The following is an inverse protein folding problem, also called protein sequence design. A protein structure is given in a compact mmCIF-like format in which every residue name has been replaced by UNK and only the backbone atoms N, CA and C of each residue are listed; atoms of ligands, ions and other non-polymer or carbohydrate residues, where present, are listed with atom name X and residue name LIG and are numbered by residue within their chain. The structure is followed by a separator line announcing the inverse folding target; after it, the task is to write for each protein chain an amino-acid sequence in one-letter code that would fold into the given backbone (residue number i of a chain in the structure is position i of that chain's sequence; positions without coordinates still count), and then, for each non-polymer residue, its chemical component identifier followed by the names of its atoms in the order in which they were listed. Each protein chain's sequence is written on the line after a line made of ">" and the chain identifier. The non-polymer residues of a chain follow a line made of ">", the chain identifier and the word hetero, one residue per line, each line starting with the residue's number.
data_IF_592645152995
#
_entry.id   IF_592645152995
#
_cell.length_a   1.000
_cell.length_b   1.000
_cell.length_c   1.000
_cell.angle_alpha   90.00
_cell.angle_beta   90.00
_cell.angle_gamma   90.00
#
_symmetry.space_group_name_H-M   'P 1'
#
loop_
_entity.id
_entity.type
_entity.pdbx_description
1 polymer ?
#
# COMPACT_ATOMS: atom_id res chain seq x y z
N UNK A 1 -29.25 3.37 19.43
CA UNK A 1 -28.57 2.42 19.87
C UNK A 1 -27.47 1.88 19.29
N UNK A 2 -25.83 1.84 20.01
CA UNK A 2 -24.54 1.11 19.43
C UNK A 2 -24.77 -0.36 20.14
N UNK A 3 -24.60 -1.61 19.48
CA UNK A 3 -25.07 -2.62 19.91
C UNK A 3 -23.83 -2.96 20.68
N UNK A 4 -23.65 -3.92 21.45
CA UNK A 4 -23.12 -4.00 22.65
C UNK A 4 -21.99 -5.33 21.47
N UNK A 5 -20.62 -5.13 21.96
CA UNK A 5 -19.82 -6.82 20.71
C UNK A 5 -19.34 -7.07 21.74
N UNK A 6 -18.97 -8.28 21.14
CA UNK A 6 -17.59 -8.97 22.16
C UNK A 6 -16.47 -8.52 21.99
N UNK A 7 -15.49 -7.95 23.29
CA UNK A 7 -14.24 -7.86 23.41
C UNK A 7 -13.38 -8.77 23.46
N UNK A 8 -12.53 -9.14 22.28
CA UNK A 8 -11.79 -10.69 22.88
C UNK A 8 -9.74 -10.19 23.21
N UNK A 9 -9.33 -11.03 24.18
CA UNK A 9 -8.44 -11.05 24.25
C UNK A 9 -7.48 -11.03 23.60
N UNK A 10 -5.99 -10.57 23.69
CA UNK A 10 -4.92 -10.62 22.38
C UNK A 10 -4.22 -11.84 22.72
N UNK A 11 -4.72 -13.36 22.29
CA UNK A 11 -3.98 -14.39 22.72
C UNK A 11 -2.81 -15.02 22.56
N UNK A 12 -1.94 -14.16 21.43
CA UNK A 12 -1.00 -13.80 21.45
C UNK A 12 0.00 -12.64 21.86
N UNK A 13 -0.27 -11.96 22.68
CA UNK A 13 0.10 -10.83 22.89
C UNK A 13 1.85 -10.52 22.92
N UNK A 14 2.14 -11.93 23.83
CA UNK A 14 3.91 -11.98 24.17
C UNK A 14 4.54 -12.11 23.07
N UNK A 15 3.79 -12.23 21.92
CA UNK A 15 4.56 -12.73 20.74
C UNK A 15 4.95 -11.12 20.28
N UNK A 16 3.79 -10.55 19.72
CA UNK A 16 3.71 -9.21 19.41
C UNK A 16 4.78 -8.55 20.41
N UNK A 17 4.83 -8.66 21.68
CA UNK A 17 5.62 -7.65 22.66
C UNK A 17 6.66 -7.52 22.39
N UNK A 18 7.58 -9.32 21.71
CA UNK A 18 8.84 -9.25 21.92
C UNK A 18 9.22 -8.97 20.53
N UNK A 19 8.31 -8.79 19.48
CA UNK A 19 8.85 -7.99 18.09
C UNK A 19 9.53 -7.04 18.28
N UNK A 20 11.00 -6.75 17.73
CA UNK A 20 11.63 -5.51 17.30
C UNK A 20 10.90 -4.42 16.65
N UNK A 21 11.07 -3.46 16.91
CA UNK A 21 10.36 -2.34 16.78
C UNK A 21 11.12 -2.13 15.31
N UNK A 22 10.54 -1.79 14.13
CA UNK A 22 10.99 -0.98 12.88
C UNK A 22 11.82 0.05 12.80
N UNK A 23 13.02 0.15 12.39
CA UNK A 23 14.28 1.36 12.30
C UNK A 23 13.72 2.05 11.24
N UNK A 24 14.50 3.45 12.20
CA UNK A 24 14.40 4.28 10.63
C UNK A 24 14.54 3.87 9.24
N UNK A 25 15.78 3.55 9.06
CA UNK A 25 16.42 3.09 8.09
C UNK A 25 15.79 1.81 7.65
N UNK A 26 15.68 0.90 8.29
CA UNK A 26 14.25 -0.46 7.52
C UNK A 26 13.45 0.23 6.84
N UNK A 27 12.72 1.26 7.30
CA UNK A 27 11.34 2.19 6.52
C UNK A 27 11.83 2.86 5.07
N UNK A 28 12.83 3.77 5.64
CA UNK A 28 13.46 4.77 4.63
C UNK A 28 14.06 3.41 3.46
N UNK A 29 14.77 2.82 3.28
CA UNK A 29 15.22 1.38 2.50
C UNK A 29 13.32 0.94 1.88
N UNK A 30 12.58 0.52 2.61
CA UNK A 30 11.38 0.18 1.79
C UNK A 30 10.59 1.22 0.99
N UNK A 31 10.11 2.49 1.83
CA UNK A 31 10.20 3.55 0.65
C UNK A 31 10.95 3.66 -0.14
N UNK A 32 11.77 3.79 -0.31
CA UNK A 32 13.03 3.58 -1.93
C UNK A 32 13.03 2.56 -2.77
N UNK A 33 12.50 1.66 -2.43
CA UNK A 33 12.24 0.45 -3.32
C UNK A 33 10.46 0.80 -3.78
N UNK A 34 9.50 1.24 -2.83
CA UNK A 34 8.47 1.81 -3.38
C UNK A 34 8.35 3.12 -4.22
N UNK A 35 9.32 3.71 -4.29
CA UNK A 35 9.51 4.92 -4.87
C UNK A 35 9.97 4.54 -6.29
N UNK A 36 11.24 3.36 -6.65
CA UNK A 36 11.26 2.92 -7.92
C UNK A 36 10.17 2.11 -8.54
N UNK A 37 9.22 1.06 -7.94
CA UNK A 37 8.15 1.28 -8.84
C UNK A 37 6.97 1.84 -8.80
N UNK A 38 7.26 2.64 -8.10
CA UNK A 38 5.92 3.41 -8.77
C UNK A 38 6.58 4.80 -10.22
N UNK A 39 7.65 4.57 -10.00
CA UNK A 39 8.40 5.49 -11.33
C UNK A 39 8.04 4.46 -12.70
N UNK A 40 8.53 2.70 -12.40
CA UNK A 40 7.82 2.40 -13.63
C UNK A 40 7.11 2.09 -13.64
N UNK A 41 6.02 1.81 -12.76
CA UNK A 41 4.79 2.16 -12.91
C UNK A 41 3.90 3.10 -13.89
N UNK A 42 4.47 4.80 -13.50
CA UNK A 42 3.99 5.96 -14.15
C UNK A 42 4.22 5.80 -15.78
N UNK A 43 5.37 5.27 -15.83
CA UNK A 43 5.78 5.32 -17.36
C UNK A 43 5.06 3.50 -17.89
N UNK A 44 4.58 3.27 -16.99
CA UNK A 44 4.03 1.96 -17.78
C UNK A 44 2.56 2.36 -18.28
N UNK A 45 1.69 2.87 -17.03
CA UNK A 45 0.07 3.16 -17.04
C UNK A 45 0.03 4.88 -17.42
N UNK A 46 0.93 5.48 -17.76
CA UNK A 46 0.72 6.91 -18.12
C UNK A 46 -0.22 8.19 -17.75
N UNK A 47 -1.29 8.26 -18.06
CA UNK A 47 -2.41 8.82 -17.44
C UNK A 47 -3.80 7.63 -17.23
N UNK A 48 -2.99 6.54 -17.38
CA UNK A 48 -4.16 5.06 -17.23
C UNK A 48 -4.22 4.65 -15.96
N UNK A 49 -4.84 3.71 -15.38
CA UNK A 49 -4.71 3.06 -14.33
C UNK A 49 -4.57 1.76 -14.13
N UNK A 50 -3.79 1.17 -12.79
CA UNK A 50 -3.95 -0.17 -12.64
C UNK A 50 -5.32 -1.03 -12.13
N UNK A 51 -5.49 -1.59 -12.81
CA UNK A 51 -6.35 -2.94 -12.54
C UNK A 51 -6.74 -3.60 -10.87
N UNK A 52 -7.89 -3.44 -10.38
CA UNK A 52 -8.20 -3.82 -9.02
C UNK A 52 -6.94 -5.04 -8.60
N UNK A 53 -6.48 -5.84 -9.33
CA UNK A 53 -5.36 -6.66 -8.79
C UNK A 53 -4.78 -7.26 -9.97
N UNK A 54 -3.38 -7.50 -9.65
CA UNK A 54 -2.55 -8.26 -10.77
C UNK A 54 -3.11 -9.62 -11.19
N UNK A 55 -2.64 -10.38 -12.70
CA UNK A 55 -2.51 -11.11 -13.08
C UNK A 55 -0.89 -11.78 -13.38
N UNK A 56 -0.60 -12.74 -12.69
CA UNK A 56 0.90 -13.08 -13.16
C UNK A 56 2.05 -12.46 -12.25
N UNK A 57 1.49 -11.22 -11.43
CA UNK A 57 2.03 -10.11 -10.61
C UNK A 57 2.68 -8.85 -11.25
N UNK A 58 1.53 -8.98 -12.57
CA UNK A 58 1.69 -7.48 -13.29
C UNK A 58 0.24 -6.92 -13.43
N UNK A 59 0.23 -5.83 -13.05
CA UNK A 59 -1.21 -5.10 -13.17
C UNK A 59 -1.85 -5.22 -14.67
N UNK A 60 -2.96 -5.37 -15.25
CA UNK A 60 -3.71 -4.73 -16.35
C UNK A 60 -3.44 -3.34 -16.90
N UNK A 61 -3.70 -2.51 -17.63
CA UNK A 61 -4.04 -0.90 -17.70
C UNK A 61 -5.60 -0.82 -18.28
N UNK A 62 -6.15 -0.20 -17.18
CA UNK A 62 -7.71 0.56 -17.42
C UNK A 62 -7.82 1.75 -16.95
N UNK A 63 -8.82 2.40 -18.04
CA UNK A 63 -9.36 3.44 -17.73
C UNK A 63 -10.22 3.83 -16.61
N UNK A 64 -10.11 5.02 -16.14
CA UNK A 64 -10.93 5.52 -14.62
C UNK A 64 -11.95 4.96 -14.31
N UNK A 65 -12.53 3.91 -14.09
CA UNK A 65 -13.64 3.15 -14.55
C UNK A 65 -14.06 2.52 -13.13
N UNK A 66 -13.06 1.72 -12.39
CA UNK A 66 -13.09 1.53 -10.86
C UNK A 66 -13.15 1.94 -9.65
N UNK A 67 -13.67 1.12 -8.65
CA UNK A 67 -13.10 2.13 -7.08
C UNK A 67 -12.27 1.71 -6.67
N UNK A 68 -11.53 1.36 -7.40
CA UNK A 68 -9.62 1.27 -7.26
C UNK A 68 -8.76 2.49 -6.86
N UNK A 69 -9.56 3.45 -8.72
CA UNK A 69 -8.37 3.97 -9.44
C UNK A 69 -7.71 5.22 -8.91
N UNK A 70 -8.35 5.33 -7.25
CA UNK A 70 -8.12 6.26 -6.33
C UNK A 70 -6.41 6.42 -5.81
N UNK A 71 -6.77 5.11 -5.50
CA UNK A 71 -5.59 4.25 -4.69
C UNK A 71 -3.91 4.97 -5.56
N UNK A 72 -3.96 4.11 -6.86
CA UNK A 72 -3.26 4.84 -7.78
C UNK A 72 -2.44 5.83 -7.66
N UNK A 73 -3.65 7.11 -8.36
CA UNK A 73 -3.30 8.91 -7.44
C UNK A 73 -3.10 8.73 -6.04
N UNK A 74 -2.97 8.03 -5.26
CA UNK A 74 -2.99 8.03 -3.70
C UNK A 74 -1.37 7.97 -3.55
N UNK A 75 -0.93 6.68 -4.04
CA UNK A 75 0.07 6.43 -3.88
C UNK A 75 1.74 7.69 -4.89
N UNK A 76 0.77 7.88 -5.48
CA UNK A 76 1.96 9.43 -6.26
C UNK A 76 1.67 10.31 -5.71
N UNK A 77 0.77 10.43 -4.82
CA UNK A 77 0.83 12.00 -3.67
C UNK A 77 1.67 11.64 -2.69
N UNK A 78 1.54 10.46 -1.86
CA UNK A 78 2.68 10.16 -0.91
C UNK A 78 3.78 9.71 -1.35
N UNK A 79 4.01 9.44 -2.84
CA UNK A 79 5.61 9.78 -3.21
C UNK A 79 6.04 11.40 -3.39
N UNK A 80 4.81 12.09 -3.91
CA UNK A 80 5.85 13.50 -4.29
C UNK A 80 5.35 13.84 -2.65
N UNK A 81 5.03 13.91 -1.45
CA UNK A 81 5.60 14.26 0.00
C UNK A 81 6.64 14.02 0.40
N UNK A 82 6.57 12.98 -0.08
CA UNK A 82 8.28 11.82 0.38
C UNK A 82 9.19 12.40 -0.32
N UNK A 83 9.52 12.64 -1.46
CA UNK A 83 10.63 13.31 -2.39
C UNK A 83 10.70 14.35 -2.81
#
# INVERSE_FOLDING_TARGET
>A
MIKEINVEEIKKREEFLNTKLITKEEVEKAIENVIKQIDANMEYFKEKFPSSATKDNKYGIIENIEWTDGFWTGLLWLAYEHT
#
